data_IF_457905224365
#
_entry.id   IF_457905224365
#
_cell.length_a   1.000
_cell.length_b   1.000
_cell.length_c   1.000
_cell.angle_alpha   90.00
_cell.angle_beta   90.00
_cell.angle_gamma   90.00
#
_symmetry.space_group_name_H-M   'P 1'
#
loop_
_entity.id
_entity.type
_entity.pdbx_description
1 polymer ?
#
# COMPACT_ATOMS: atom_id res chain seq x y z
N UNK A 1 4.91 13.38 -6.10
CA UNK A 1 6.35 12.13 -5.50
C UNK A 1 7.04 12.26 -4.38
N UNK A 2 6.32 11.76 -2.92
CA UNK A 2 6.80 12.08 -2.01
C UNK A 2 7.57 10.73 -1.01
N UNK A 3 8.86 11.19 -0.32
CA UNK A 3 9.32 9.99 0.25
C UNK A 3 9.09 10.46 2.05
N UNK A 4 9.26 9.87 2.89
CA UNK A 4 9.37 10.05 4.12
C UNK A 4 9.61 8.91 4.56
N UNK A 5 9.73 8.91 6.14
CA UNK A 5 10.79 8.14 7.06
C UNK A 5 9.73 8.10 8.16
N UNK A 6 9.61 7.12 8.21
CA UNK A 6 8.39 6.37 10.03
C UNK A 6 8.91 6.81 10.93
N UNK A 7 8.72 7.36 12.02
CA UNK A 7 9.62 7.86 13.48
C UNK A 7 9.18 7.01 14.38
N UNK A 8 8.10 5.57 14.45
CA UNK A 8 8.00 5.11 15.19
C UNK A 8 8.10 3.69 14.81
N UNK A 9 8.94 2.85 14.13
CA UNK A 9 8.86 1.67 13.31
C UNK A 9 8.08 0.78 14.31
N UNK A 10 8.05 0.81 15.17
CA UNK A 10 7.36 -0.56 16.26
C UNK A 10 5.62 -0.07 16.33
N UNK A 11 5.74 1.24 16.37
CA UNK A 11 4.15 1.33 16.36
C UNK A 11 3.62 1.18 15.14
N UNK A 12 4.05 1.50 14.51
CA UNK A 12 4.14 1.44 12.97
C UNK A 12 3.68 -0.20 12.26
N UNK A 13 4.69 -1.16 12.13
CA UNK A 13 4.82 -2.03 12.17
C UNK A 13 3.46 -2.75 12.86
N UNK A 14 3.20 -2.68 14.40
CA UNK A 14 2.54 -2.93 14.90
C UNK A 14 0.55 -2.69 14.11
N UNK A 15 0.98 -1.58 13.44
CA UNK A 15 -0.74 -1.02 12.91
C UNK A 15 -0.69 -1.70 11.70
N UNK A 16 0.28 -2.08 11.15
CA UNK A 16 0.48 -3.07 9.63
C UNK A 16 -0.22 -4.38 9.88
N UNK A 17 0.76 -4.63 10.81
CA UNK A 17 0.68 -6.52 10.92
C UNK A 17 -0.72 -7.13 11.88
N UNK A 18 -0.68 -6.22 13.05
CA UNK A 18 -1.70 -6.41 13.67
C UNK A 18 -3.26 -5.67 13.95
N UNK A 19 -3.24 -4.81 13.58
CA UNK A 19 -4.29 -3.54 13.74
C UNK A 19 -4.50 -3.68 12.19
N UNK A 20 -5.61 -2.89 11.91
CA UNK A 20 -6.65 -2.91 10.82
C UNK A 20 -6.14 -1.33 10.28
N UNK A 21 -5.31 -0.59 10.40
CA UNK A 21 -5.39 0.18 10.02
C UNK A 21 -5.67 0.67 8.19
N UNK A 22 -4.25 -0.50 7.41
CA UNK A 22 -4.18 -0.41 6.19
C UNK A 22 -4.74 -1.63 5.41
N UNK A 23 -6.12 -1.77 6.30
CA UNK A 23 -7.02 -3.06 5.67
C UNK A 23 -7.45 -2.74 4.16
N UNK A 24 -7.91 -1.39 4.14
CA UNK A 24 -8.81 -1.12 2.88
C UNK A 24 -7.45 -1.32 1.65
N UNK A 25 -6.18 -0.57 1.48
CA UNK A 25 -5.37 -0.52 1.00
C UNK A 25 -5.33 -2.36 0.15
N UNK A 26 -4.86 -1.72 -1.30
CA UNK A 26 -4.64 -3.50 -2.06
C UNK A 26 -3.44 -3.67 -2.14
N UNK A 27 -3.41 -4.97 -1.77
CA UNK A 27 -1.51 -5.61 -1.95
C UNK A 27 -1.68 -5.58 -3.87
N UNK A 28 0.16 -4.90 -4.13
CA UNK A 28 0.17 -5.35 -5.44
C UNK A 28 1.35 -6.29 -5.57
N UNK A 29 2.60 -6.25 -4.47
CA UNK A 29 3.62 -7.24 -4.54
C UNK A 29 3.91 -7.00 -2.73
N UNK A 30 4.20 -8.18 -2.25
CA UNK A 30 5.42 -8.29 -0.75
C UNK A 30 6.16 -9.02 -1.17
N UNK A 31 7.34 -8.67 -0.44
CA UNK A 31 8.91 -9.50 -0.26
C UNK A 31 8.89 -9.26 0.92
N UNK A 32 9.86 -10.26 1.58
CA UNK A 32 10.31 -10.76 2.72
C UNK A 32 11.35 -11.39 2.81
N UNK A 33 12.66 -10.85 3.30
CA UNK A 33 14.14 -11.45 3.56
C UNK A 33 14.21 -11.77 4.94
N UNK A 34 13.91 -12.87 5.07
CA UNK A 34 14.36 -13.55 6.20
C UNK A 34 15.01 -15.39 6.58
N UNK A 35 14.30 -15.83 7.11
CA UNK A 35 15.09 -17.37 6.84
C UNK A 35 15.16 -17.97 5.41
N UNK A 36 14.31 -17.30 4.02
CA UNK A 36 14.09 -17.11 3.13
C UNK A 36 13.71 -15.91 2.84
N UNK A 37 14.28 -15.86 1.44
CA UNK A 37 12.99 -15.17 0.79
C UNK A 37 11.93 -15.65 0.27
N UNK A 38 10.66 -14.69 0.84
CA UNK A 38 9.37 -15.10 0.34
C UNK A 38 8.92 -13.74 -0.37
N UNK A 39 8.06 -14.14 -1.60
CA UNK A 39 7.46 -13.40 -1.92
C UNK A 39 6.20 -13.29 -2.22
N UNK A 40 5.10 -12.97 -2.35
CA UNK A 40 3.87 -12.37 -2.20
C UNK A 40 3.32 -11.56 -3.93
N UNK A 41 2.66 -12.23 -4.68
CA UNK A 41 2.17 -11.06 -5.58
C UNK A 41 0.21 -11.21 -5.56
N UNK A 42 0.13 -9.94 -5.26
CA UNK A 42 -1.20 -9.50 -4.66
C UNK A 42 -2.03 -9.67 -5.76
N UNK A 43 -2.13 -10.11 -7.12
CA UNK A 43 -3.16 -10.04 -7.66
C UNK A 43 -3.54 -11.43 -7.77
N UNK A 44 -5.29 -11.30 -7.69
CA UNK A 44 -6.23 -12.35 -7.06
C UNK A 44 -6.53 -13.67 -8.03
N UNK A 45 -5.66 -14.77 -7.75
CA UNK A 45 -5.57 -16.13 -8.23
C UNK A 45 -7.20 -16.44 -8.56
N UNK A 46 -7.63 -16.03 -9.53
CA UNK A 46 -9.06 -16.29 -9.66
C UNK A 46 -9.31 -17.99 -9.96
N UNK A 47 -8.41 -18.72 -10.33
CA UNK A 47 -8.56 -20.41 -10.43
C UNK A 47 -8.68 -20.58 -9.04
N UNK A 48 -8.72 -19.71 -7.97
CA UNK A 48 -8.53 -20.68 -6.22
C UNK A 48 -10.07 -20.61 -5.78
N UNK A 49 -10.99 -19.36 -6.46
CA UNK A 49 -11.44 -18.96 -6.23
C UNK A 49 -13.18 -20.15 -7.09
N UNK A 50 -13.98 -20.50 -6.05
CA UNK A 50 -15.44 -21.22 -6.66
C UNK A 50 -16.06 -19.73 -7.40
N UNK A 51 -16.24 -18.84 -7.06
CA UNK A 51 -16.73 -17.92 -7.58
C UNK A 51 -16.18 -16.75 -7.35
N UNK A 52 -15.36 -15.83 -8.17
CA UNK A 52 -14.64 -14.86 -8.10
C UNK A 52 -15.58 -13.08 -8.79
N UNK A 53 -16.68 -13.66 -9.08
CA UNK A 53 -17.24 -12.84 -9.67
C UNK A 53 -17.80 -11.56 -8.30
N UNK A 54 -17.61 -10.31 -8.86
CA UNK A 54 -17.47 -9.03 -7.98
C UNK A 54 -16.39 -9.01 -6.92
N UNK A 55 -15.35 -10.05 -6.88
CA UNK A 55 -13.56 -9.81 -5.99
C UNK A 55 -13.20 -8.88 -6.93
N UNK A 56 -12.12 -8.11 -6.80
CA UNK A 56 -11.48 -6.93 -7.57
C UNK A 56 -9.86 -7.98 -7.87
N UNK A 57 -9.54 -7.12 -8.35
CA UNK A 57 -8.04 -7.67 -9.42
C UNK A 57 -6.98 -8.17 -8.18
N UNK A 58 -6.80 -6.89 -7.56
CA UNK A 58 -6.08 -7.44 -6.23
C UNK A 58 -6.24 -7.61 -4.86
N UNK A 59 -5.72 -8.55 -4.30
CA UNK A 59 -6.02 -8.80 -2.89
C UNK A 59 -6.27 -7.85 -1.76
N UNK A 60 -7.17 -7.79 -0.92
CA UNK A 60 -6.81 -6.64 0.21
C UNK A 60 -6.04 -6.96 1.13
N UNK A 61 -5.34 -5.85 2.14
CA UNK A 61 -4.35 -5.96 2.96
C UNK A 61 -5.35 -6.99 4.23
N UNK A 62 -6.47 -6.80 4.03
CA UNK A 62 -7.72 -6.84 5.12
C UNK A 62 -7.38 -8.70 4.89
N UNK A 63 -7.40 -9.29 3.55
CA UNK A 63 -7.30 -11.01 3.22
C UNK A 63 -5.93 -11.19 3.49
N UNK A 64 -4.81 -10.79 3.46
CA UNK A 64 -3.27 -11.19 3.66
C UNK A 64 -3.31 -10.69 4.90
N UNK A 65 -3.33 -10.13 5.50
CA UNK A 65 -2.41 -9.80 6.80
C UNK A 65 -2.21 -10.57 8.07
N UNK A 66 -3.01 -11.19 8.33
CA UNK A 66 -2.86 -12.64 9.24
C UNK A 66 -1.66 -13.52 8.57
N UNK A 67 -1.85 -13.76 7.25
CA UNK A 67 -0.88 -14.79 6.77
C UNK A 67 0.45 -14.08 6.33
N UNK A 68 0.77 -12.92 6.15
CA UNK A 68 1.96 -12.41 6.46
C UNK A 68 2.45 -12.33 7.76
N UNK A 69 1.69 -11.97 8.53
CA UNK A 69 2.33 -11.48 10.16
C UNK A 69 2.68 -12.82 10.42
N UNK A 70 2.18 -13.62 10.20
CA UNK A 70 3.34 -15.09 10.87
C UNK A 70 4.15 -15.25 9.57
N UNK A 71 4.56 -14.92 8.83
CA UNK A 71 5.65 -14.65 7.60
C UNK A 71 6.92 -13.91 8.98
N UNK A 72 6.37 -12.71 9.22
CA UNK A 72 7.49 -11.40 10.05
C UNK A 72 7.29 -12.19 11.87
N UNK A 73 6.52 -12.70 12.15
CA UNK A 73 6.75 -13.82 13.38
C UNK A 73 7.82 -14.50 13.60
N UNK A 74 8.46 -14.44 14.57
CA UNK A 74 10.15 -15.09 15.15
C UNK A 74 10.66 -14.77 15.79
N UNK A 75 11.98 -15.41 16.48
CA UNK A 75 12.18 -14.81 17.42
C UNK A 75 13.96 -13.99 16.83
N UNK A 76 13.97 -13.70 15.45
CA UNK A 76 14.34 -12.57 15.19
C UNK A 76 13.46 -11.73 14.37
N UNK A 77 14.52 -10.34 13.76
CA UNK A 77 13.72 -9.44 13.09
C UNK A 77 14.22 -9.67 11.78
N UNK A 78 12.57 -9.52 10.58
CA UNK A 78 13.58 -10.17 9.30
C UNK A 78 14.63 -8.68 8.64
N UNK A 79 15.48 -9.22 8.24
CA UNK A 79 16.65 -9.07 7.04
C UNK A 79 16.38 -7.21 6.70
N UNK A 80 14.84 -7.59 5.35
CA UNK A 80 14.11 -6.42 4.92
C UNK A 80 13.10 -7.04 4.73
N UNK A 81 12.17 -5.96 4.10
CA UNK A 81 10.56 -6.13 3.98
C UNK A 81 10.48 -5.13 2.42
N UNK A 82 9.60 -5.61 1.73
CA UNK A 82 9.34 -4.60 0.85
C UNK A 82 8.02 -4.79 0.21
N UNK A 83 7.19 -3.84 0.33
CA UNK A 83 5.68 -4.06 0.01
C UNK A 83 5.17 -2.66 -0.96
N UNK A 84 4.61 -3.20 -1.94
CA UNK A 84 3.37 -1.98 -2.81
C UNK A 84 2.10 -2.27 -2.69
N UNK A 85 1.61 -1.13 -2.10
CA UNK A 85 0.36 -1.02 -1.66
C UNK A 85 -0.25 -0.10 -3.07
N UNK A 86 -1.74 -0.28 -2.69
CA UNK A 86 -2.35 0.43 -4.06
C UNK A 86 -3.59 0.97 -3.44
N UNK A 87 -4.18 2.28 -3.51
CA UNK A 87 -5.30 2.25 -2.85
C UNK A 87 -6.48 1.89 -3.95
N UNK A 88 -7.70 1.76 -3.31
CA UNK A 88 -8.79 1.02 -3.77
C UNK A 88 -9.26 1.88 -5.00
N UNK A 89 -10.02 0.99 -5.94
CA UNK A 89 -10.59 1.75 -7.32
C UNK A 89 -11.24 2.56 -6.58
N UNK A 90 -12.49 2.18 -5.98
CA UNK A 90 -13.60 3.35 -5.36
C UNK A 90 -12.72 4.64 -4.62
N UNK A 91 -11.79 4.19 -4.02
CA UNK A 91 -11.14 5.77 -3.46
C UNK A 91 -10.10 6.59 -4.51
N UNK A 92 -9.52 5.68 -5.24
CA UNK A 92 -8.77 6.68 -6.19
C UNK A 92 -9.69 7.07 -7.12
N UNK A 93 -11.19 6.48 -7.80
CA UNK A 93 -12.02 7.43 -8.14
C UNK A 93 -12.39 8.85 -7.59
N UNK A 94 -12.68 8.80 -6.13
CA UNK A 94 -12.83 9.80 -5.42
C UNK A 94 -11.70 10.80 -5.67
N UNK A 95 -10.40 10.32 -5.54
CA UNK A 95 -9.48 11.43 -5.27
C UNK A 95 -9.36 12.09 -6.91
N UNK A 96 -9.37 11.41 -8.05
CA UNK A 96 -9.12 12.05 -9.56
C UNK A 96 -10.95 12.71 -9.81
N UNK A 97 -11.87 12.14 -9.16
CA UNK A 97 -12.97 13.28 -9.22
C UNK A 97 -12.82 14.75 -9.02
N UNK A 98 -11.75 14.93 -7.58
CA UNK A 98 -11.63 16.39 -7.20
C UNK A 98 -10.85 17.34 -8.30
N UNK A 99 -10.18 16.35 -9.50
CA UNK A 99 -9.64 16.84 -10.56
C UNK A 99 -10.51 16.60 -12.10
N UNK A 100 -12.10 16.47 -11.64
CA UNK A 100 -12.96 16.41 -13.04
C UNK A 100 -12.52 15.38 -13.44
N UNK A 101 -11.88 13.98 -12.94
CA UNK A 101 -11.89 13.08 -13.65
C UNK A 101 -12.94 11.91 -13.23
N UNK A 102 -13.73 11.29 -13.98
CA UNK A 102 -14.82 10.72 -13.67
C UNK A 102 -14.63 9.13 -13.92
N UNK A 103 -13.55 8.77 -15.09
CA UNK A 103 -13.15 7.69 -15.59
C UNK A 103 -12.18 6.92 -15.02
N UNK A 104 -11.45 6.73 -13.70
CA UNK A 104 -10.44 6.57 -13.42
C UNK A 104 -10.61 5.50 -13.47
N UNK A 105 -11.35 4.56 -13.06
CA UNK A 105 -11.44 3.43 -12.92
C UNK A 105 -11.09 2.49 -14.37
N UNK A 106 -12.02 2.78 -15.49
CA UNK A 106 -11.71 2.75 -16.98
C UNK A 106 -10.63 3.17 -17.48
N UNK A 107 -9.89 4.03 -17.17
CA UNK A 107 -8.93 4.35 -17.34
C UNK A 107 -7.26 3.66 -16.87
N UNK A 108 -7.41 2.89 -15.95
CA UNK A 108 -6.94 2.05 -14.82
C UNK A 108 -5.92 2.81 -13.95
N UNK A 109 -6.55 4.32 -13.92
CA UNK A 109 -5.66 5.03 -12.87
C UNK A 109 -5.01 4.43 -11.51
N UNK A 110 -3.69 4.64 -10.87
CA UNK A 110 -2.99 4.02 -9.70
C UNK A 110 -2.51 5.23 -8.82
N UNK A 111 -3.01 4.82 -7.54
CA UNK A 111 -2.08 6.08 -6.73
C UNK A 111 -1.54 4.38 -6.02
N UNK A 112 -0.24 4.49 -5.41
CA UNK A 112 0.25 3.83 -5.15
C UNK A 112 1.37 4.55 -4.23
N UNK A 113 1.59 3.62 -2.97
CA UNK A 113 2.81 3.80 -1.95
C UNK A 113 3.84 2.76 -2.12
N UNK A 114 4.76 2.74 -1.88
CA UNK A 114 6.23 1.76 -1.99
C UNK A 114 6.68 1.99 -0.32
N UNK A 115 6.69 0.63 0.45
CA UNK A 115 7.26 0.53 1.94
C UNK A 115 8.90 -0.18 1.74
N UNK A 116 9.28 0.33 2.16
CA UNK A 116 10.44 -0.20 2.74
C UNK A 116 11.13 -0.74 4.24
N UNK A 117 11.37 -1.46 4.26
CA UNK A 117 11.78 -2.12 5.53
C UNK A 117 13.30 -2.61 5.45
N UNK A 118 14.09 -2.00 5.90
CA UNK A 118 15.80 -2.53 5.93
C UNK A 118 16.33 -1.61 6.93
N UNK A 119 17.55 -2.15 7.71
CA UNK A 119 17.99 -1.35 9.03
C UNK A 119 17.22 -0.95 10.17
N UNK A 120 16.56 -1.62 10.64
CA UNK A 120 15.75 -1.08 11.59
C UNK A 120 14.56 0.64 10.95
N UNK A 121 14.60 0.78 9.70
CA UNK A 121 13.95 1.97 9.38
C UNK A 121 13.10 1.49 8.21
N UNK A 122 11.81 2.25 8.51
CA UNK A 122 11.06 2.24 7.24
C UNK A 122 10.54 3.46 6.54
N UNK A 123 10.72 3.04 5.35
CA UNK A 123 10.50 4.19 4.16
C UNK A 123 9.43 4.14 3.79
N UNK A 124 8.57 5.25 2.85
CA UNK A 124 7.20 5.15 2.11
C UNK A 124 7.95 5.99 1.30
N UNK A 125 7.81 6.04 -0.26
CA UNK A 125 7.53 6.58 -1.28
C UNK A 125 6.09 6.73 -2.45
N UNK A 126 5.62 7.56 -2.61
CA UNK A 126 4.28 7.67 -2.62
C UNK A 126 4.88 7.41 -4.71
N UNK A 127 3.54 7.01 -5.23
CA UNK A 127 3.65 6.81 -6.73
C UNK A 127 2.63 6.78 -7.35
N UNK A 128 2.41 7.43 -8.58
CA UNK A 128 0.63 6.94 -9.32
C UNK A 128 1.16 6.66 -10.70
N UNK A 129 0.47 6.17 -11.18
CA UNK A 129 0.23 5.48 -12.47
C UNK A 129 -0.91 6.13 -13.20
N UNK A 130 -0.57 6.71 -14.07
CA UNK A 130 -1.90 7.62 -15.08
C UNK A 130 -1.19 7.75 -16.32
N UNK A 131 -2.11 7.67 -17.10
CA UNK A 131 -1.66 7.63 -18.63
C UNK A 131 -1.55 9.04 -19.37
N UNK A 132 -2.49 9.86 -18.55
CA UNK A 132 -2.38 11.16 -19.08
C UNK A 132 -1.40 12.39 -18.29
N UNK A 133 -0.31 12.49 -19.09
CA UNK A 133 0.45 12.87 -18.50
C UNK A 133 0.25 14.35 -17.85
N UNK A 134 -0.66 15.37 -18.27
CA UNK A 134 -1.23 16.75 -17.99
C UNK A 134 -1.95 16.59 -16.45
N UNK A 135 -2.40 15.37 -16.26
CA UNK A 135 -3.18 14.97 -14.86
C UNK A 135 -2.27 14.50 -13.97
N UNK A 136 -1.15 14.12 -13.90
CA UNK A 136 -0.27 13.33 -13.24
C UNK A 136 0.31 14.06 -12.05
N UNK A 137 1.02 15.08 -12.62
CA UNK A 137 1.15 15.31 -11.34
C UNK A 137 0.60 16.41 -10.36
N UNK A 138 -0.89 16.53 -10.79
CA UNK A 138 -1.79 17.18 -9.78
C UNK A 138 -2.58 15.96 -9.15
N UNK A 139 -2.50 15.11 -9.31
CA UNK A 139 -3.50 13.82 -9.16
C UNK A 139 -1.77 13.39 -7.81
N UNK A 140 -0.79 13.51 -8.36
CA UNK A 140 0.56 12.85 -7.44
C UNK A 140 0.36 13.54 -6.36
N UNK A 141 0.20 15.19 -6.25
CA UNK A 141 0.00 16.04 -5.29
C UNK A 141 -1.24 15.94 -4.32
N UNK A 142 -2.32 15.67 -5.02
CA UNK A 142 -3.57 15.24 -4.25
C UNK A 142 -2.84 14.00 -3.60
N UNK A 143 -2.41 13.00 -4.48
CA UNK A 143 -2.63 11.57 -3.40
C UNK A 143 -1.25 11.97 -2.27
N UNK A 144 -0.03 12.67 -2.61
CA UNK A 144 0.78 12.72 -1.22
C UNK A 144 -0.05 13.39 -0.42
N UNK A 145 -0.68 14.23 -0.77
CA UNK A 145 -1.34 14.89 0.63
C UNK A 145 -2.38 13.94 1.09
N UNK A 146 -3.57 13.46 0.67
CA UNK A 146 -4.10 12.71 1.11
C UNK A 146 -3.56 11.17 1.92
N UNK A 147 -2.40 10.87 1.74
CA UNK A 147 -1.83 9.84 2.20
C UNK A 147 -1.28 10.64 3.68
N UNK A 148 -0.67 11.63 3.93
CA UNK A 148 -0.05 12.34 4.74
C UNK A 148 -1.10 12.84 5.82
N UNK A 149 -2.42 12.85 5.45
CA UNK A 149 -3.63 12.74 6.45
C UNK A 149 -4.14 11.95 6.68
N UNK A 150 -3.95 10.39 6.06
CA UNK A 150 -4.38 9.23 6.70
C UNK A 150 -3.28 8.56 7.68
N UNK A 151 -1.87 8.89 7.75
CA UNK A 151 -1.25 8.81 8.61
C UNK A 151 -1.16 9.41 9.99
N UNK A 152 -1.45 10.71 9.76
CA UNK A 152 -1.79 11.39 10.59
C UNK A 152 -3.05 11.30 11.27
N UNK A 153 -3.87 10.99 10.39
CA UNK A 153 -5.06 10.69 11.40
C UNK A 153 -5.44 9.47 12.19
N UNK A 154 -4.34 8.30 11.26
CA UNK A 154 -4.18 7.33 12.14
C UNK A 154 -2.88 7.47 12.68
N UNK A 155 -2.57 8.92 14.00
CA UNK A 155 -1.10 8.58 14.85
C UNK A 155 0.39 7.97 14.33
N UNK A 156 0.44 8.38 12.98
CA UNK A 156 2.02 7.60 12.41
C UNK A 156 2.26 9.01 12.22
N UNK A 157 3.74 8.95 13.47
CA UNK A 157 4.56 10.60 12.79
C UNK A 157 5.08 9.86 11.31
N UNK A 158 5.71 10.96 10.58
CA UNK A 158 6.62 11.01 9.72
C UNK A 158 7.77 11.88 9.87
N UNK A 159 8.86 11.45 9.05
CA UNK A 159 9.77 12.93 8.75
C UNK A 159 10.03 12.18 7.01
N UNK A 160 9.86 13.88 6.58
CA UNK A 160 10.24 14.13 4.85
C UNK A 160 11.80 13.68 4.79
N UNK A 161 11.83 13.34 3.75
CA UNK A 161 12.82 12.41 3.16
C UNK A 161 13.24 13.84 1.88
#
# INVERSE_FOLDING_TARGET
MVAFKIVDVRDFMNKLLIGEVFDNFLLVSFEISSFAKVTIDGVRNEAWYEDSEGLGRYLSWKELRNKVSLLVKGDRIPLAMKAVFRLSETNTEKVAAKLGVNDAAEKDYGLFFNLKFENNEVNIVTGVSVTDFLISKELGNLWDEDLLKFLKYYQIAVEML
#
